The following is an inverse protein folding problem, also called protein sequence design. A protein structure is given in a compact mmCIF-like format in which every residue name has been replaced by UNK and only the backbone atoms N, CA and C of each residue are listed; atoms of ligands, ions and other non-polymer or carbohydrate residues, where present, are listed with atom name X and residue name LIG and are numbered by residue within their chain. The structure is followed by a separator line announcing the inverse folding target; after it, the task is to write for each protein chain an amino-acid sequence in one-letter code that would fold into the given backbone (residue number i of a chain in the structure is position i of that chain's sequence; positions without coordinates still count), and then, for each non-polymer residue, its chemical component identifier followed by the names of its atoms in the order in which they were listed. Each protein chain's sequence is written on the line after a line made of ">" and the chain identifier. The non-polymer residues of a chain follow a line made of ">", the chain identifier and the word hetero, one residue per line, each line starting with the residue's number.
data_IF_646305955117
#
_entry.id   IF_646305955117
#
_cell.length_a   1.000
_cell.length_b   1.000
_cell.length_c   1.000
_cell.angle_alpha   90.00
_cell.angle_beta   90.00
_cell.angle_gamma   90.00
#
_symmetry.space_group_name_H-M   'P 1'
#
loop_
_entity.id
_entity.type
_entity.pdbx_description
1 polymer ?
#
# COMPACT_ATOMS: atom_id res chain seq x y z
N UNK A 1 25.49 11.27 -9.21
CA UNK A 1 24.43 10.51 -9.68
C UNK A 1 23.04 11.03 -9.86
N UNK A 2 22.62 10.97 -10.95
CA UNK A 2 21.80 11.36 -11.85
C UNK A 2 20.84 10.54 -11.95
N UNK A 3 19.66 10.30 -11.00
CA UNK A 3 18.47 9.76 -10.63
C UNK A 3 17.46 10.40 -11.90
N UNK A 4 17.12 10.05 -12.98
CA UNK A 4 16.02 10.27 -13.25
C UNK A 4 15.05 10.00 -13.14
N UNK A 5 13.82 10.97 -12.03
CA UNK A 5 13.02 10.37 -11.61
C UNK A 5 11.69 9.84 -12.55
N UNK A 6 11.98 9.89 -14.09
CA UNK A 6 11.33 9.84 -15.07
C UNK A 6 10.92 11.12 -15.50
N UNK A 7 9.77 11.08 -16.56
CA UNK A 7 9.44 12.50 -17.02
C UNK A 7 8.32 13.60 -15.88
N UNK A 8 8.21 12.95 -14.72
CA UNK A 8 7.28 13.59 -13.70
C UNK A 8 7.84 13.07 -12.25
N UNK A 9 8.81 13.98 -11.54
CA UNK A 9 8.99 13.74 -10.56
C UNK A 9 7.73 13.87 -9.32
N UNK A 10 7.11 14.33 -9.80
CA UNK A 10 5.48 14.82 -9.24
C UNK A 10 4.80 13.59 -8.94
N UNK A 11 4.79 12.70 -10.01
CA UNK A 11 4.19 11.63 -9.92
C UNK A 11 4.74 10.02 -8.66
N UNK A 12 5.97 10.26 -8.68
CA UNK A 12 6.81 9.72 -7.65
C UNK A 12 6.42 9.95 -6.34
N UNK A 13 6.46 11.48 -5.97
CA UNK A 13 5.83 11.84 -4.69
C UNK A 13 4.96 11.49 -4.42
N UNK A 14 3.65 11.67 -5.73
CA UNK A 14 2.35 11.28 -5.00
C UNK A 14 1.78 9.61 -4.72
N UNK A 15 2.66 9.09 -5.43
CA UNK A 15 2.55 7.71 -5.21
C UNK A 15 3.26 7.79 -3.38
N UNK A 16 4.48 8.05 -3.51
CA UNK A 16 4.71 7.71 -2.32
C UNK A 16 4.14 8.38 -1.31
N UNK A 17 3.33 9.51 -1.07
CA UNK A 17 2.06 9.79 -0.17
C UNK A 17 1.55 8.99 -0.03
N UNK A 18 0.64 8.49 -1.10
CA UNK A 18 -0.34 7.40 -0.99
C UNK A 18 -0.20 6.15 -0.35
N UNK A 19 0.76 5.90 -1.03
CA UNK A 19 1.77 4.71 -0.05
C UNK A 19 1.16 4.96 1.28
N UNK A 20 2.28 5.88 2.07
CA UNK A 20 2.28 6.19 3.06
C UNK A 20 0.93 6.62 4.06
N UNK A 21 0.09 6.58 3.24
CA UNK A 21 -1.47 7.38 3.69
C UNK A 21 -1.76 5.61 3.56
N UNK A 22 -2.01 4.31 2.76
CA UNK A 22 -2.18 3.35 2.71
C UNK A 22 -1.67 2.36 3.79
N UNK A 23 -0.91 2.85 4.43
CA UNK A 23 0.42 2.22 5.20
C UNK A 23 0.02 3.15 6.77
N UNK A 24 -0.55 3.97 6.81
CA UNK A 24 -0.97 4.59 7.88
C UNK A 24 -2.43 4.04 8.59
N UNK A 25 -3.63 4.01 7.41
CA UNK A 25 -4.56 3.63 7.46
C UNK A 25 -5.20 2.02 7.81
N UNK A 26 -3.96 1.40 7.42
CA UNK A 26 -3.69 -0.11 7.54
C UNK A 26 -3.27 -0.16 8.93
N UNK A 27 -2.40 0.33 9.58
CA UNK A 27 -1.85 0.25 10.57
C UNK A 27 -2.95 0.54 11.66
N UNK A 28 -3.84 2.08 11.75
CA UNK A 28 -5.22 2.52 12.15
C UNK A 28 -6.33 1.12 12.38
N UNK A 29 -6.17 0.41 10.98
CA UNK A 29 -6.87 -1.02 10.83
C UNK A 29 -6.42 -1.77 11.59
N UNK A 30 -5.50 -2.28 11.98
CA UNK A 30 -5.17 -2.98 12.93
C UNK A 30 -5.02 -2.68 14.64
N UNK A 31 -4.72 -1.79 14.98
CA UNK A 31 -5.22 -1.70 16.05
C UNK A 31 -6.36 -1.32 16.32
N UNK A 32 -7.40 -1.23 15.23
CA UNK A 32 -8.71 -1.32 16.03
C UNK A 32 -9.19 -3.31 16.38
N UNK A 33 -8.35 -4.21 15.54
CA UNK A 33 -8.82 -5.33 16.11
C UNK A 33 -7.50 -5.72 17.35
N UNK A 34 -6.91 -5.01 17.31
CA UNK A 34 -5.93 -5.25 18.77
C UNK A 34 -7.11 -5.59 19.85
N UNK A 35 -6.92 -6.46 20.88
CA UNK A 35 -7.61 -6.86 22.02
C UNK A 35 -7.11 -6.24 23.27
N UNK A 36 -5.24 -6.52 23.21
CA UNK A 36 -4.67 -5.95 24.22
C UNK A 36 -3.38 -5.53 23.62
N UNK A 37 -2.79 -4.47 24.34
CA UNK A 37 -1.66 -3.40 24.46
C UNK A 37 -0.74 -4.50 23.71
N UNK A 38 -0.60 -5.57 23.93
CA UNK A 38 0.72 -6.87 23.72
C UNK A 38 0.40 -7.05 21.91
N UNK A 39 -0.95 -7.36 21.85
CA UNK A 39 -1.54 -7.55 20.74
C UNK A 39 -1.12 -6.67 19.65
N UNK A 40 -1.29 -5.36 19.55
CA UNK A 40 -0.89 -4.72 19.00
C UNK A 40 0.34 -4.10 18.79
N UNK A 41 1.38 -4.12 19.51
CA UNK A 41 2.68 -4.73 19.61
C UNK A 41 3.12 -5.51 18.71
N UNK A 42 2.33 -7.24 18.77
CA UNK A 42 3.10 -7.68 17.75
C UNK A 42 2.05 -7.93 16.47
N UNK A 43 0.89 -7.63 15.90
CA UNK A 43 0.55 -7.49 14.96
C UNK A 43 0.74 -6.21 13.52
N UNK A 44 1.70 -5.64 14.26
CA UNK A 44 2.19 -4.49 13.29
C UNK A 44 3.04 -4.90 12.40
N UNK A 45 4.74 -6.34 13.32
CA UNK A 45 5.46 -6.48 12.72
C UNK A 45 4.86 -7.83 12.44
N UNK A 46 4.22 -8.22 12.59
CA UNK A 46 3.87 -9.98 11.77
C UNK A 46 3.43 -9.16 10.49
N UNK A 47 2.35 -8.51 10.30
CA UNK A 47 1.62 -8.25 8.79
C UNK A 47 2.72 -7.38 8.17
N UNK A 48 3.04 -6.67 8.93
CA UNK A 48 4.81 -6.59 8.10
C UNK A 48 5.72 -7.40 7.40
N UNK A 49 5.88 -8.42 8.24
CA UNK A 49 6.41 -9.68 7.38
C UNK A 49 5.71 -10.47 6.62
N UNK A 50 4.55 -10.51 6.59
CA UNK A 50 3.80 -11.32 5.47
C UNK A 50 3.79 -10.41 4.80
N UNK A 51 3.30 -9.37 4.02
CA UNK A 51 2.25 -8.15 3.63
C UNK A 51 4.14 -7.97 2.48
N UNK A 52 5.37 -7.75 3.19
CA UNK A 52 6.67 -7.25 2.32
C UNK A 52 6.77 -8.53 1.12
N UNK A 53 6.60 -9.87 1.48
CA UNK A 53 6.68 -10.63 0.22
C UNK A 53 5.90 -10.42 -0.83
N UNK A 54 4.44 -10.38 -0.29
CA UNK A 54 3.64 -10.32 -1.44
C UNK A 54 3.07 -9.24 -2.43
N UNK A 55 3.88 -7.93 -1.20
CA UNK A 55 3.78 -6.36 -1.94
C UNK A 55 4.47 -6.67 -3.31
N UNK A 56 5.52 -7.38 -3.86
CA UNK A 56 6.84 -7.36 -4.02
C UNK A 56 7.44 -6.42 -3.88
N UNK A 57 8.24 -6.25 -2.71
CA UNK A 57 9.07 -5.92 -1.73
C UNK A 57 10.13 -6.44 -2.16
N UNK A 58 10.81 -7.74 -2.10
CA UNK A 58 11.26 -8.79 -2.66
C UNK A 58 11.97 -9.06 -3.60
N UNK A 59 10.78 -8.82 -4.74
CA UNK A 59 11.22 -9.22 -5.73
C UNK A 59 11.16 -8.22 -6.38
N UNK A 60 11.52 -7.57 -7.90
CA UNK A 60 10.91 -6.54 -8.88
C UNK A 60 9.61 -7.64 -9.58
N UNK A 61 8.53 -6.71 -9.78
CA UNK A 61 6.80 -7.87 -10.30
C UNK A 61 7.62 -8.33 -11.53
N UNK A 62 8.28 -6.98 -12.38
CA UNK A 62 8.27 -7.80 -13.78
C UNK A 62 9.50 -8.58 -14.02
N UNK A 63 9.81 -9.58 -13.22
CA UNK A 63 10.67 -10.78 -13.48
C UNK A 63 9.84 -11.64 -12.64
N UNK A 64 8.72 -11.71 -11.75
CA UNK A 64 8.15 -12.55 -10.76
C UNK A 64 7.46 -13.42 -11.98
N UNK A 65 6.83 -14.57 -11.54
CA UNK A 65 5.63 -15.31 -12.58
C UNK A 65 4.37 -14.63 -12.13
N UNK A 66 3.34 -14.41 -13.33
CA UNK A 66 2.07 -14.37 -13.50
C UNK A 66 1.10 -14.76 -12.55
N UNK A 67 1.24 -15.46 -11.86
CA UNK A 67 0.41 -15.53 -10.53
C UNK A 67 1.16 -15.15 -9.58
N UNK A 68 2.04 -14.60 -9.43
CA UNK A 68 3.10 -14.02 -8.53
C UNK A 68 2.30 -12.31 -8.54
N UNK A 69 2.19 -11.42 -9.79
CA UNK A 69 1.91 -10.55 -10.02
C UNK A 69 0.08 -10.48 -9.88
N UNK A 70 -0.19 -11.25 -10.38
CA UNK A 70 -1.49 -11.22 -10.01
C UNK A 70 -2.35 -11.21 -8.55
N UNK A 71 -1.44 -11.59 -7.56
CA UNK A 71 -1.61 -11.49 -5.93
C UNK A 71 -0.89 -10.32 -5.39
N UNK A 72 0.16 -9.71 -6.07
CA UNK A 72 0.39 -8.78 -5.84
C UNK A 72 -0.30 -6.97 -6.15
N UNK A 73 -1.18 -7.34 -6.75
CA UNK A 73 -2.44 -6.59 -7.31
C UNK A 73 -3.28 -6.22 -6.27
N UNK A 74 -3.53 -7.46 -5.62
CA UNK A 74 -4.09 -7.47 -3.80
C UNK A 74 -3.62 -6.46 -2.95
N UNK A 75 -2.61 -5.74 -3.14
CA UNK A 75 -1.65 -5.53 -1.89
C UNK A 75 -1.67 -4.09 -2.67
N UNK A 76 -1.29 -2.59 -1.87
CA UNK A 76 -1.15 -1.33 -1.82
C UNK A 76 0.43 -1.47 -2.56
N UNK A 77 1.24 -2.61 -2.04
CA UNK A 77 2.24 -2.70 -2.20
C UNK A 77 2.61 -2.82 -3.81
N UNK A 78 1.93 -3.64 -4.24
CA UNK A 78 2.31 -4.03 -5.56
C UNK A 78 1.73 -3.14 -6.86
N UNK A 79 0.79 -1.85 -6.76
CA UNK A 79 0.05 -1.14 -7.15
C UNK A 79 1.29 -0.24 -6.83
N UNK A 80 2.11 0.37 -5.59
CA UNK A 80 2.96 1.26 -5.41
C UNK A 80 4.09 0.63 -6.34
N UNK A 81 4.98 -0.39 -6.13
CA UNK A 81 5.52 -0.84 -7.38
C UNK A 81 5.36 -0.39 -8.62
N UNK A 82 4.42 -0.99 -9.18
CA UNK A 82 3.89 -0.88 -10.63
C UNK A 82 3.49 0.60 -10.91
N UNK A 83 2.99 1.96 -10.09
CA UNK A 83 3.73 3.27 -10.22
C UNK A 83 5.01 3.56 -10.71
N UNK A 84 5.90 3.23 -9.41
CA UNK A 84 7.09 3.43 -9.69
C UNK A 84 8.26 2.75 -10.46
N UNK A 85 7.65 1.21 -11.08
CA UNK A 85 8.49 1.07 -12.41
C UNK A 85 8.23 1.17 -14.02
N UNK A 86 6.68 1.94 -13.86
CA UNK A 86 5.94 2.89 -15.01
C UNK A 86 6.80 4.14 -15.25
N UNK A 87 7.19 5.10 -14.02
CA UNK A 87 7.64 6.12 -14.34
C UNK A 87 9.47 5.71 -13.88
N UNK A 88 10.09 5.03 -13.15
CA UNK A 88 11.50 5.23 -13.63
C UNK A 88 11.60 4.35 -14.36
N UNK A 89 10.99 3.10 -14.79
CA UNK A 89 11.85 2.67 -15.96
C UNK A 89 11.44 2.65 -17.78
N UNK A 90 10.07 3.12 -17.47
CA UNK A 90 9.73 3.05 -18.42
C UNK A 90 9.04 4.84 -19.14
N UNK A 91 9.86 5.67 -18.69
CA UNK A 91 9.70 7.24 -18.56
C UNK A 91 7.99 7.62 -18.86
N UNK A 92 7.52 6.86 -17.91
CA UNK A 92 5.72 6.92 -18.11
C UNK A 92 5.42 8.58 -17.89
N UNK A 93 4.53 9.09 -17.99
CA UNK A 93 3.98 10.54 -17.88
C UNK A 93 3.23 10.30 -16.57
N UNK A 94 2.76 11.73 -15.98
CA UNK A 94 1.84 11.74 -14.74
C UNK A 94 0.23 10.99 -15.40
N UNK A 95 -0.47 11.02 -16.66
CA UNK A 95 -1.56 10.65 -17.24
C UNK A 95 -1.31 9.42 -16.58
N UNK A 96 -0.20 8.17 -17.08
CA UNK A 96 -0.27 6.81 -17.24
C UNK A 96 -0.11 5.97 -15.80
N UNK A 97 -0.08 6.66 -14.86
CA UNK A 97 -0.10 5.88 -13.69
C UNK A 97 -1.35 6.28 -12.41
N UNK A 98 -2.29 7.14 -12.98
CA UNK A 98 -3.32 7.83 -12.46
C UNK A 98 -4.07 6.15 -12.16
N UNK A 99 -4.09 5.24 -12.55
CA UNK A 99 -4.69 4.13 -12.23
C UNK A 99 -4.04 3.25 -10.91
N UNK A 100 -2.69 3.79 -10.66
CA UNK A 100 -2.14 3.45 -9.08
C UNK A 100 -2.53 3.98 -8.03
N UNK A 101 -2.87 5.46 -8.69
CA UNK A 101 -2.74 6.15 -7.96
C UNK A 101 -4.47 6.00 -7.22
N UNK A 102 -5.32 5.54 -7.94
CA UNK A 102 -6.73 5.56 -7.82
C UNK A 102 -7.17 4.14 -6.81
N UNK A 103 -6.04 3.03 -7.35
CA UNK A 103 -6.02 2.21 -6.48
C UNK A 103 -5.27 1.88 -5.14
N UNK A 104 -4.18 3.03 -4.64
CA UNK A 104 -3.72 3.14 -3.19
C UNK A 104 -4.31 4.34 -2.44
N UNK A 105 -5.35 4.73 -2.98
CA UNK A 105 -5.88 5.82 -2.56
C UNK A 105 -7.37 5.12 -2.12
N UNK A 106 -8.08 4.46 -2.87
CA UNK A 106 -8.97 3.00 -2.97
C UNK A 106 -8.52 2.71 -1.57
N UNK A 107 -6.97 1.18 -1.10
CA UNK A 107 -7.35 0.84 -0.07
C UNK A 107 -6.82 2.05 0.79
N UNK A 108 -6.29 3.29 0.71
CA UNK A 108 -6.36 3.76 2.25
C UNK A 108 -7.73 3.83 2.60
N UNK A 109 -8.86 4.67 1.86
CA UNK A 109 -10.49 4.50 2.08
C UNK A 109 -10.93 3.56 2.66
N UNK A 110 -10.62 2.34 2.11
CA UNK A 110 -11.23 0.58 2.29
C UNK A 110 -10.66 0.75 3.52
N UNK A 111 -9.33 0.91 3.95
CA UNK A 111 -8.62 0.15 5.44
C UNK A 111 -9.66 1.52 6.63
N UNK A 112 -9.68 2.99 6.44
CA UNK A 112 -10.01 3.81 7.09
C UNK A 112 -11.42 3.33 7.68
N UNK A 113 -12.64 3.07 6.44
CA UNK A 113 -13.77 2.68 6.59
C UNK A 113 -13.98 1.45 7.19
N UNK A 114 -13.16 0.51 7.64
CA UNK A 114 -13.06 -1.03 8.30
C UNK A 114 -12.45 -0.45 9.97
N UNK A 115 -11.87 0.36 9.22
CA UNK A 115 -11.32 0.61 11.20
C UNK A 115 -12.29 1.66 12.06
N UNK A 116 -12.91 2.44 10.99
CA UNK A 116 -13.89 3.37 11.97
C UNK A 116 -15.28 2.34 12.21
N UNK A 117 -15.80 1.79 11.31
CA UNK A 117 -16.70 0.49 11.51
C UNK A 117 -16.81 -0.80 12.34
N UNK A 118 -15.21 -0.75 12.69
CA UNK A 118 -14.89 -1.43 13.68
C UNK A 118 -15.26 -0.66 15.25
N UNK A 119 -14.82 0.39 15.30
CA UNK A 119 -14.53 1.25 16.11
C UNK A 119 -15.86 1.59 16.84
N UNK A 120 -17.33 1.78 15.80
CA UNK A 120 -18.31 2.13 15.88
C UNK A 120 -18.82 1.23 16.66
N UNK A 121 -18.64 -0.36 16.36
CA UNK A 121 -19.27 -1.25 17.01
C UNK A 121 -18.84 -1.82 18.35
N UNK A 122 -17.50 -0.83 19.01
CA UNK A 122 -17.45 -1.04 20.12
C UNK A 122 -17.58 -0.02 20.98
N UNK A 123 -18.15 1.05 20.45
CA UNK A 123 -18.99 2.31 21.40
C UNK A 123 -20.13 2.11 21.50
N UNK A 124 -20.47 1.06 21.04
CA UNK A 124 -22.51 0.91 20.85
C UNK A 124 -22.63 -0.05 21.95
N UNK A 125 -21.74 -0.70 22.41
CA UNK A 125 -21.80 -1.64 23.74
C UNK A 125 -21.97 -1.21 25.13
N UNK A 126 -21.75 0.24 25.35
CA UNK A 126 -22.07 0.81 26.16
C UNK A 126 -23.53 1.56 26.77
#
# INVERSE_FOLDING_TARGET
>A
FGIDLGASPAAVIIISVLMALASATFGVMLASFATNVQAASALGPLTALVLAPIGGCWWPLFITPQWMQSLAKFTPHGWANGGFNKVMLFGAEFGDVTQEMAALAGFAVVFMAVALWRFRMSSSAS
#
